data_IF_661247851445
#
_entry.id   IF_661247851445
#
_cell.length_a   1.000
_cell.length_b   1.000
_cell.length_c   1.000
_cell.angle_alpha   90.00
_cell.angle_beta   90.00
_cell.angle_gamma   90.00
#
_symmetry.space_group_name_H-M   'P 1'
#
loop_
_entity.id
_entity.type
_entity.pdbx_description
1 polymer ?
#
# COMPACT_ATOMS: atom_id res chain seq x y z
N UNK A 1 -1.10 -0.07 -3.74
CA UNK A 1 -2.87 0.00 -2.95
C UNK A 1 -3.86 -1.00 -3.11
N UNK A 2 -4.31 -1.34 -2.51
CA UNK A 2 -6.15 -1.71 -2.75
C UNK A 2 -6.78 -1.38 -1.95
N UNK A 3 -7.90 -0.94 -1.74
CA UNK A 3 -8.93 -0.17 -0.69
C UNK A 3 -10.13 -0.93 -1.04
N UNK A 4 -10.42 -1.01 0.49
CA UNK A 4 -11.95 -1.42 0.68
C UNK A 4 -12.69 0.05 1.50
N UNK A 5 -13.83 0.20 1.02
CA UNK A 5 -14.58 1.38 1.54
C UNK A 5 -15.56 0.59 2.52
N UNK A 6 -16.02 1.48 3.69
CA UNK A 6 -16.68 0.62 5.23
C UNK A 6 -17.01 2.03 5.19
N UNK A 7 -17.90 2.93 5.12
CA UNK A 7 -18.49 4.32 5.37
C UNK A 7 -19.71 4.23 6.10
N UNK A 8 -20.45 4.85 6.94
CA UNK A 8 -21.85 4.90 7.29
C UNK A 8 -22.29 6.53 6.31
N UNK A 9 -21.36 7.05 6.33
CA UNK A 9 -21.81 8.71 5.66
C UNK A 9 -21.90 8.01 4.38
N UNK A 10 -22.99 8.30 3.52
CA UNK A 10 -23.14 8.31 2.18
C UNK A 10 -22.14 9.37 1.53
N UNK A 11 -22.27 10.46 1.42
CA UNK A 11 -22.00 11.32 1.13
C UNK A 11 -20.16 11.15 1.21
N UNK A 12 -19.45 10.56 2.21
CA UNK A 12 -18.23 10.67 2.63
C UNK A 12 -17.77 9.48 1.50
N UNK A 13 -18.82 8.58 1.38
CA UNK A 13 -18.55 7.17 0.93
C UNK A 13 -18.68 6.94 -0.14
N UNK A 14 -19.59 8.01 -1.32
CA UNK A 14 -19.76 8.43 -2.67
C UNK A 14 -18.54 9.04 -3.22
N UNK A 15 -18.33 10.29 -2.09
CA UNK A 15 -17.51 10.90 -2.83
C UNK A 15 -15.54 10.28 -2.80
N UNK A 16 -16.07 8.90 -2.00
CA UNK A 16 -14.57 8.55 -2.02
C UNK A 16 -14.26 7.42 -3.13
N UNK A 17 -15.45 6.92 -3.82
CA UNK A 17 -15.96 5.92 -4.50
C UNK A 17 -15.30 6.76 -5.68
N UNK A 18 -15.86 8.16 -6.18
CA UNK A 18 -15.55 8.61 -6.98
C UNK A 18 -14.06 8.88 -7.21
N UNK A 19 -13.31 9.58 -6.31
CA UNK A 19 -11.74 9.87 -6.02
C UNK A 19 -10.88 8.62 -6.57
N UNK A 20 -11.27 7.40 -5.40
CA UNK A 20 -10.34 6.37 -5.37
C UNK A 20 -10.91 5.15 -6.61
N UNK A 21 -11.62 5.46 -7.32
CA UNK A 21 -11.95 4.39 -8.30
C UNK A 21 -10.99 3.10 -8.47
N UNK A 22 -9.73 3.95 -8.85
CA UNK A 22 -8.82 2.85 -9.28
C UNK A 22 -8.20 1.94 -8.70
N UNK A 23 -8.22 2.37 -7.41
CA UNK A 23 -7.69 1.44 -5.96
C UNK A 23 -8.71 0.62 -5.76
N UNK A 24 -10.00 0.93 -5.53
CA UNK A 24 -11.11 -0.10 -5.16
C UNK A 24 -11.10 -1.77 -5.41
N UNK A 25 -11.19 -2.80 -4.38
CA UNK A 25 -10.92 -3.90 -4.38
C UNK A 25 -11.74 -4.74 -3.07
N UNK A 26 -12.33 -5.58 -3.67
CA UNK A 26 -13.47 -6.70 -2.83
C UNK A 26 -12.40 -6.45 -1.53
N UNK A 27 -13.64 -6.45 -0.21
CA UNK A 27 -12.92 -6.61 1.47
C UNK A 27 -11.95 -7.67 1.61
N UNK A 28 -12.11 -8.90 1.18
CA UNK A 28 -11.34 -9.97 0.79
C UNK A 28 -9.96 -9.29 0.10
N UNK A 29 -9.57 -9.06 -0.83
CA UNK A 29 -8.47 -8.27 -1.52
C UNK A 29 -7.75 -7.78 -1.63
N UNK A 30 -8.17 -6.18 -0.22
CA UNK A 30 -7.72 -4.84 -0.33
C UNK A 30 -6.42 -5.53 0.52
N UNK A 31 -6.18 -4.28 0.43
CA UNK A 31 -4.57 -4.23 1.77
C UNK A 31 -5.14 -3.18 2.97
N UNK A 32 -5.66 -2.38 2.64
CA UNK A 32 -7.09 -1.70 4.38
C UNK A 32 -7.98 -1.37 4.08
N UNK A 33 -8.62 -1.00 5.02
CA UNK A 33 -10.01 -0.83 4.47
C UNK A 33 -10.41 1.04 5.09
N UNK A 34 -10.66 1.60 4.48
CA UNK A 34 -10.85 2.98 4.64
C UNK A 34 -12.49 3.20 5.25
N UNK A 35 -12.80 3.62 6.48
CA UNK A 35 -13.77 3.92 7.20
C UNK A 35 -13.64 5.70 7.71
N UNK A 36 -15.41 6.04 7.77
CA UNK A 36 -15.40 6.70 8.53
C UNK A 36 -15.72 6.75 10.13
N UNK A 37 -15.17 5.65 10.70
CA UNK A 37 -15.84 5.56 11.93
C UNK A 37 -14.27 4.31 12.37
N UNK A 38 -13.91 4.31 13.91
CA UNK A 38 -13.30 2.79 14.29
C UNK A 38 -14.10 1.43 13.93
N UNK A 39 -13.93 0.89 13.15
CA UNK A 39 -13.96 -0.86 13.07
C UNK A 39 -13.19 -1.64 13.44
N UNK A 40 -14.09 -2.75 14.02
CA UNK A 40 -12.87 -4.09 14.49
C UNK A 40 -13.27 -4.51 12.66
N UNK A 41 -11.69 -4.59 12.78
CA UNK A 41 -11.14 -5.56 11.55
C UNK A 41 -9.73 -6.84 11.45
N UNK A 42 -10.00 -7.72 10.62
CA UNK A 42 -8.89 -8.15 10.70
C UNK A 42 -7.43 -7.71 9.73
N UNK A 43 -7.92 -6.36 9.04
CA UNK A 43 -7.05 -5.78 7.96
C UNK A 43 -6.89 -4.40 8.77
N UNK A 44 -5.86 -3.54 8.62
CA UNK A 44 -5.91 -2.44 9.07
C UNK A 44 -6.81 -1.72 8.52
N UNK A 45 -7.28 0.15 9.30
CA UNK A 45 -8.00 0.24 8.82
C UNK A 45 -7.54 1.95 9.25
N UNK A 46 -7.81 2.58 7.74
CA UNK A 46 -7.43 4.24 7.75
C UNK A 46 -8.87 4.88 8.32
N UNK A 47 -8.90 5.43 9.37
CA UNK A 47 -10.03 6.65 9.62
C UNK A 47 -9.91 7.84 9.22
N UNK A 48 -10.97 8.01 8.26
CA UNK A 48 -11.61 9.84 7.87
C UNK A 48 -12.82 9.90 8.77
N UNK A 49 -12.23 11.00 9.97
CA UNK A 49 -13.85 11.77 10.54
C UNK A 49 -12.60 13.00 11.52
N UNK A 50 -13.78 13.71 12.01
CA UNK A 50 -12.99 14.73 12.68
C UNK A 50 -12.28 14.41 13.62
N UNK A 51 -12.40 13.73 14.73
CA UNK A 51 -11.25 12.80 15.23
C UNK A 51 -10.37 12.13 14.78
N UNK A 52 -9.79 11.60 13.51
CA UNK A 52 -9.40 10.71 13.11
C UNK A 52 -7.77 10.73 13.64
N UNK A 53 -6.72 10.17 13.98
CA UNK A 53 -5.64 9.77 14.21
C UNK A 53 -4.82 9.36 12.42
N UNK A 54 -5.21 9.57 11.64
CA UNK A 54 -5.06 9.44 9.98
C UNK A 54 -5.85 10.22 9.06
N UNK A 55 -6.69 10.75 8.99
CA UNK A 55 -7.08 11.94 8.15
C UNK A 55 -8.16 12.70 9.18
N UNK A 56 -8.18 13.76 8.99
CA UNK A 56 -9.48 14.94 9.70
C UNK A 56 -9.85 15.77 8.77
N UNK A 57 -11.43 15.56 8.78
CA UNK A 57 -12.09 16.55 7.80
C UNK A 57 -12.06 17.87 8.37
N UNK A 58 -11.81 19.30 7.63
CA UNK A 58 -11.92 18.92 6.18
C UNK A 58 -10.43 18.51 5.22
N UNK A 59 -10.66 18.48 4.42
CA UNK A 59 -8.97 17.93 3.36
C UNK A 59 -9.58 17.88 2.13
N UNK A 60 -8.28 18.08 1.10
CA UNK A 60 -8.30 18.11 0.11
C UNK A 60 -7.91 16.62 -0.80
N UNK A 61 -8.52 16.38 -2.22
CA UNK A 61 -8.03 14.97 -3.21
C UNK A 61 -6.43 14.63 -2.67
N UNK A 62 -5.43 15.54 -2.96
CA UNK A 62 -4.45 15.47 -2.67
C UNK A 62 -3.88 15.39 -1.58
N UNK A 63 -4.35 15.68 -0.23
CA UNK A 63 -3.74 15.44 1.00
C UNK A 63 -4.69 13.55 1.79
N UNK A 64 -5.53 13.13 0.95
CA UNK A 64 -6.32 12.43 0.83
C UNK A 64 -5.28 11.27 0.77
N UNK A 65 -4.69 11.49 -0.84
CA UNK A 65 -3.76 10.26 -1.67
C UNK A 65 -2.45 10.39 -0.77
N UNK A 66 -2.11 11.50 -0.60
CA UNK A 66 -0.48 11.37 0.56
C UNK A 66 -0.93 10.76 1.63
N UNK A 67 -1.84 10.91 2.19
CA UNK A 67 -2.11 10.15 3.94
C UNK A 67 -2.62 8.44 3.33
N UNK A 68 -2.91 8.44 2.27
CA UNK A 68 -3.17 6.63 1.82
C UNK A 68 -1.57 5.90 1.34
N UNK A 69 -1.07 7.02 0.51
CA UNK A 69 0.12 6.05 0.53
C UNK A 69 0.84 5.82 1.78
N UNK A 70 1.03 6.96 2.84
CA UNK A 70 1.72 7.09 3.69
C UNK A 70 1.48 5.93 4.63
N UNK A 71 0.23 5.63 4.81
CA UNK A 71 -0.03 4.45 5.71
C UNK A 71 0.11 3.46 4.93
N UNK A 72 -0.35 3.45 3.39
CA UNK A 72 0.19 1.88 3.07
C UNK A 72 1.78 1.57 2.81
N UNK A 73 2.70 3.01 2.83
CA UNK A 73 4.22 2.36 3.28
C UNK A 73 3.90 1.93 4.56
N UNK A 74 3.42 2.61 6.01
CA UNK A 74 4.15 2.14 7.23
C UNK A 74 3.17 0.32 7.09
N UNK A 75 2.27 0.55 6.92
CA UNK A 75 1.63 -0.99 7.14
C UNK A 75 2.43 -1.95 6.21
N UNK A 76 3.09 -2.36 5.39
CA UNK A 76 4.45 -2.77 4.92
C UNK A 76 5.02 -3.08 5.28
N UNK A 77 5.74 -1.63 6.02
CA UNK A 77 7.02 -2.55 7.02
C UNK A 77 6.66 -2.69 8.39
N UNK A 78 5.47 -3.08 9.04
CA UNK A 78 5.18 -3.04 9.92
C UNK A 78 4.91 -4.42 10.37
N UNK A 79 4.89 -5.52 9.48
CA UNK A 79 4.45 -6.72 9.50
C UNK A 79 5.47 -7.52 9.29
N UNK A 80 5.75 -8.41 10.73
CA UNK A 80 6.38 -9.23 10.75
C UNK A 80 6.21 -10.60 9.16
N UNK A 81 7.61 -9.93 9.11
CA UNK A 81 6.99 -11.13 7.49
C UNK A 81 6.74 -12.74 8.00
N UNK A 82 5.78 -12.76 7.36
CA UNK A 82 4.85 -13.94 7.46
C UNK A 82 3.54 -14.07 6.58
N UNK A 83 4.11 -13.76 5.34
CA UNK A 83 3.13 -13.78 4.09
C UNK A 83 4.24 -13.94 2.73
N UNK A 84 4.67 -14.64 1.77
CA UNK A 84 5.36 -15.43 1.18
C UNK A 84 4.57 -14.77 -0.80
N UNK A 85 5.15 -13.46 -1.12
CA UNK A 85 4.82 -13.41 -2.39
C UNK A 85 6.04 -14.52 -3.35
N UNK A 86 5.86 -15.48 -2.84
CA UNK A 86 6.52 -16.13 -4.09
C UNK A 86 6.25 -15.50 -5.73
N UNK A 87 7.16 -14.94 -6.38
CA UNK A 87 7.21 -14.56 -7.66
C UNK A 87 8.52 -14.56 -8.01
N UNK A 88 9.18 -16.13 -8.52
CA UNK A 88 10.49 -16.39 -9.30
C UNK A 88 10.02 -16.69 -10.58
N UNK A 89 11.04 -17.11 -11.16
CA UNK A 89 11.97 -15.61 -12.42
C UNK A 89 11.94 -15.42 -13.73
N UNK A 90 12.39 -14.52 -14.24
CA UNK A 90 12.65 -14.51 -15.52
C UNK A 90 14.11 -14.26 -15.93
N UNK A 91 14.08 -15.56 -16.46
CA UNK A 91 15.66 -15.93 -17.36
C UNK A 91 14.75 -15.55 -18.58
N UNK A 92 16.52 -14.87 -18.85
CA UNK A 92 17.00 -14.49 -20.22
C UNK A 92 18.12 -14.14 -19.99
N UNK A 93 19.68 -15.24 -20.56
CA UNK A 93 20.58 -15.29 -20.89
C UNK A 93 21.33 -15.38 -22.04
N UNK A 94 22.47 -14.45 -22.24
CA UNK A 94 23.27 -14.47 -23.18
C UNK A 94 23.77 -12.67 -23.52
N UNK A 95 24.74 -12.29 -23.94
CA UNK A 95 26.17 -12.96 -24.12
C UNK A 95 27.54 -12.48 -23.41
N UNK A 96 29.16 -12.94 -23.19
CA UNK A 96 29.58 -12.29 -22.88
C UNK A 96 30.85 -11.41 -23.15
N UNK A 97 31.95 -10.74 -22.79
CA UNK A 97 33.27 -10.46 -23.34
C UNK A 97 34.12 -10.14 -21.53
N UNK A 98 34.58 -11.11 -20.90
CA UNK A 98 35.67 -10.65 -21.12
C UNK A 98 36.94 -9.84 -21.01
N UNK A 99 37.07 -9.74 -19.75
CA UNK A 99 38.32 -8.68 -19.32
C UNK A 99 39.04 -9.41 -18.22
N UNK A 100 40.07 -9.04 -18.49
CA UNK A 100 41.63 -10.32 -17.78
C UNK A 100 41.96 -9.71 -16.22
N UNK A 101 41.69 -10.55 -15.67
CA UNK A 101 42.79 -10.37 -14.01
C UNK A 101 43.92 -11.01 -14.30
N UNK A 102 45.24 -10.61 -14.14
CA UNK A 102 46.03 -11.66 -13.77
C UNK A 102 46.92 -10.45 -12.55
N UNK A 103 46.71 -11.13 -11.42
CA UNK A 103 47.15 -10.88 -9.96
C UNK A 103 48.34 -11.81 -10.31
N UNK A 104 49.60 -11.57 -9.60
CA UNK A 104 50.74 -12.47 -9.48
C UNK A 104 51.73 -11.74 -8.49
N UNK A 105 51.54 -12.11 -7.09
CA UNK A 105 52.19 -11.16 -5.97
C UNK A 105 53.31 -12.25 -5.29
N UNK A 106 54.53 -11.30 -5.20
CA UNK A 106 55.33 -11.83 -4.31
C UNK A 106 56.74 -13.00 -4.73
N UNK A 107 57.78 -12.52 -5.39
CA UNK A 107 59.15 -12.52 -4.21
C UNK A 107 60.26 -11.97 -4.59
#
# INVERSE_FOLDING_TARGET
MKISLECDCILLGESLRLFLRDFISPKKDCDFIVADKKIEAKKPVFVIAEHSPHLKIPFSKEVLISALEEFYSAIQFSEPVALSRATAPVKEEAAPQNGSNLELEVS
#
